data_IF_724840763024
#
_entry.id   IF_724840763024
#
_cell.length_a   1.000
_cell.length_b   1.000
_cell.length_c   1.000
_cell.angle_alpha   90.00
_cell.angle_beta   90.00
_cell.angle_gamma   90.00
#
_symmetry.space_group_name_H-M   'P 1'
#
loop_
_entity.id
_entity.type
_entity.pdbx_description
1 polymer ?
#
# COMPACT_ATOMS: atom_id res chain seq x y z
N UNK A 1 -8.40 -9.01 5.04
CA UNK A 1 -8.01 -9.83 4.42
C UNK A 1 -8.23 -11.75 4.69
N UNK A 2 -8.38 -11.95 3.80
CA UNK A 2 -8.24 -14.16 4.24
C UNK A 2 -6.99 -14.85 4.76
N UNK A 3 -7.04 -15.13 6.24
CA UNK A 3 -6.39 -15.56 6.76
C UNK A 3 -6.49 -17.04 6.32
N UNK A 4 -5.13 -17.87 5.74
CA UNK A 4 -5.19 -19.32 5.25
C UNK A 4 -4.46 -20.10 5.96
N UNK A 5 -4.36 -20.92 6.46
CA UNK A 5 -2.91 -21.81 7.27
C UNK A 5 -2.25 -21.96 6.23
N UNK A 6 -0.90 -22.56 6.30
CA UNK A 6 0.02 -22.96 5.26
C UNK A 6 0.42 -24.45 5.88
N UNK A 7 -0.66 -25.23 4.96
CA UNK A 7 -0.46 -26.35 5.45
C UNK A 7 -0.43 -27.03 4.23
N UNK A 8 -0.54 -28.36 4.05
CA UNK A 8 -0.44 -29.41 2.14
C UNK A 8 -1.70 -29.18 1.79
N UNK A 9 -2.82 -28.52 1.47
CA UNK A 9 -3.48 -28.19 0.90
C UNK A 9 -3.82 -27.00 0.51
N UNK A 10 -3.19 -25.97 0.64
CA UNK A 10 -3.07 -24.58 0.05
C UNK A 10 -2.65 -24.65 -0.98
N UNK A 11 -1.83 -25.40 -2.05
CA UNK A 11 -2.10 -25.60 -3.18
C UNK A 11 -3.18 -25.92 -3.80
N UNK A 12 -4.02 -26.59 -3.35
CA UNK A 12 -5.10 -27.41 -4.14
C UNK A 12 -6.17 -25.96 -3.82
N UNK A 13 -6.27 -25.43 -2.70
CA UNK A 13 -7.19 -24.29 -2.34
C UNK A 13 -6.93 -22.96 -3.47
N UNK A 14 -5.44 -22.75 -3.89
CA UNK A 14 -4.89 -22.35 -4.64
C UNK A 14 -5.10 -22.67 -6.02
N UNK A 15 -5.18 -23.51 -6.39
CA UNK A 15 -6.06 -24.15 -7.50
C UNK A 15 -7.31 -23.86 -8.00
N UNK A 16 -7.86 -24.16 -7.10
CA UNK A 16 -9.24 -23.82 -7.22
C UNK A 16 -9.81 -22.49 -7.21
N UNK A 17 -9.06 -21.50 -6.41
CA UNK A 17 -9.13 -20.25 -6.46
C UNK A 17 -8.58 -20.05 -8.07
N UNK A 18 -7.81 -20.40 -9.00
CA UNK A 18 -7.71 -20.30 -10.04
C UNK A 18 -9.19 -20.53 -10.94
N UNK A 19 -9.21 -21.47 -10.69
CA UNK A 19 -10.32 -22.43 -12.06
C UNK A 19 -11.77 -21.25 -11.35
N UNK A 20 -11.93 -21.30 -10.64
CA UNK A 20 -13.09 -20.55 -10.00
C UNK A 20 -12.91 -19.25 -10.72
N UNK A 21 -11.79 -18.45 -10.99
CA UNK A 21 -11.69 -17.17 -11.92
C UNK A 21 -11.54 -17.37 -13.25
N UNK A 22 -11.31 -18.20 -13.63
CA UNK A 22 -11.22 -18.81 -15.08
C UNK A 22 -11.05 -17.89 -16.24
N UNK A 23 -11.74 -16.86 -16.78
CA UNK A 23 -10.69 -16.63 -18.20
C UNK A 23 -10.52 -14.94 -17.53
N UNK A 24 -11.30 -14.52 -16.26
CA UNK A 24 -10.87 -13.32 -15.65
C UNK A 24 -9.58 -13.69 -14.47
N UNK A 25 -9.09 -14.94 -14.25
CA UNK A 25 -7.46 -14.69 -14.06
C UNK A 25 -6.43 -13.98 -14.51
N UNK A 26 -5.74 -13.05 -14.13
CA UNK A 26 -4.31 -12.21 -14.26
C UNK A 26 -3.55 -12.72 -13.75
N UNK A 27 -2.34 -13.70 -14.29
CA UNK A 27 -0.95 -14.09 -13.64
C UNK A 27 -1.69 -14.98 -12.69
N UNK A 28 -1.25 -14.47 -11.42
CA UNK A 28 -0.75 -15.47 -10.08
C UNK A 28 -1.36 -15.45 -9.09
N UNK A 29 -1.15 -16.25 -7.94
CA UNK A 29 -1.73 -15.90 -6.83
C UNK A 29 -0.34 -15.90 -6.06
N UNK A 30 -0.54 -15.17 -5.04
CA UNK A 30 0.30 -14.33 -4.09
C UNK A 30 -0.12 -15.20 -2.54
N UNK A 31 1.07 -15.76 -2.05
CA UNK A 31 0.68 -15.42 -0.29
C UNK A 31 1.43 -14.62 0.29
N UNK A 32 1.46 -14.27 1.10
CA UNK A 32 2.05 -12.91 2.11
C UNK A 32 1.94 -13.87 3.96
N UNK A 33 2.70 -13.65 4.45
CA UNK A 33 2.96 -13.58 5.90
C UNK A 33 2.08 -13.21 6.47
N UNK A 34 1.15 -13.40 7.16
CA UNK A 34 -0.03 -12.71 8.41
C UNK A 34 0.87 -12.08 9.05
N UNK A 35 1.07 -10.77 8.79
CA UNK A 35 2.27 -9.62 10.03
C UNK A 35 0.85 -8.89 10.45
N UNK A 36 1.16 -8.67 12.10
CA UNK A 36 0.73 -8.13 13.18
C UNK A 36 1.55 -7.19 13.19
N UNK A 37 0.14 -5.74 13.12
CA UNK A 37 0.51 -4.42 12.42
C UNK A 37 -0.20 -3.81 13.80
N UNK A 38 0.24 -2.48 13.83
CA UNK A 38 0.30 -1.47 15.31
C UNK A 38 -0.89 -0.94 14.36
N UNK A 39 -2.04 -0.81 15.58
CA UNK A 39 -3.34 -0.25 15.75
C UNK A 39 -3.42 0.31 16.51
N UNK A 40 -4.16 1.92 16.39
CA UNK A 40 -4.49 3.09 17.18
C UNK A 40 -6.08 3.06 17.11
N UNK A 41 -6.52 3.41 18.26
CA UNK A 41 -7.91 3.86 18.56
C UNK A 41 -8.63 4.84 17.41
N UNK A 42 -9.29 4.56 16.87
CA UNK A 42 -9.82 5.44 15.76
C UNK A 42 -11.28 5.28 15.46
N UNK A 43 -11.56 5.53 14.77
CA UNK A 43 -13.35 5.19 14.26
C UNK A 43 -14.11 4.11 14.03
N UNK A 44 -14.67 4.13 15.69
CA UNK A 44 -15.76 3.23 16.19
C UNK A 44 -14.88 1.89 16.45
N UNK A 45 -13.71 1.77 15.96
CA UNK A 45 -12.87 0.53 16.68
C UNK A 45 -11.17 0.89 16.92
N UNK A 46 -10.38 0.09 16.31
CA UNK A 46 -9.18 0.44 15.87
C UNK A 46 -8.45 0.73 14.68
N UNK A 47 -7.94 1.61 13.72
CA UNK A 47 -7.18 1.45 12.53
C UNK A 47 -5.84 1.53 12.55
N UNK A 48 -5.51 0.82 11.35
CA UNK A 48 -3.76 0.46 11.14
C UNK A 48 -3.22 1.80 10.80
N UNK A 49 -1.81 1.77 11.76
CA UNK A 49 -0.65 2.54 11.18
C UNK A 49 -0.30 2.86 10.01
N UNK A 50 -0.81 3.02 8.87
CA UNK A 50 -0.94 2.70 7.70
C UNK A 50 -0.82 4.03 6.68
N UNK A 51 0.67 4.48 6.06
CA UNK A 51 0.94 5.47 5.04
C UNK A 51 0.89 4.98 3.48
N UNK A 52 0.24 5.84 2.79
CA UNK A 52 0.44 5.84 1.31
C UNK A 52 1.45 6.76 1.17
N UNK A 53 2.59 5.85 0.30
CA UNK A 53 3.01 7.32 -0.53
C UNK A 53 3.08 7.11 -2.24
N UNK A 54 2.90 8.72 -2.58
CA UNK A 54 2.33 8.67 -4.29
C UNK A 54 3.84 8.93 -5.04
N UNK A 55 4.26 7.86 -6.13
CA UNK A 55 5.09 8.47 -6.59
C UNK A 55 5.03 9.01 -7.83
N UNK A 56 5.59 9.62 -8.50
CA UNK A 56 5.66 10.29 -9.77
C UNK A 56 7.22 10.21 -10.59
N UNK A 57 7.48 9.60 -11.62
CA UNK A 57 8.54 9.26 -11.92
C UNK A 57 9.92 8.67 -10.92
N UNK A 58 9.62 8.01 -10.01
CA UNK A 58 10.35 7.46 -9.31
C UNK A 58 10.60 8.70 -7.85
N UNK A 59 10.10 9.66 -8.03
CA UNK A 59 9.83 10.84 -7.00
C UNK A 59 8.93 10.58 -5.97
N UNK A 60 8.98 10.48 -4.90
CA UNK A 60 7.82 11.10 -3.68
C UNK A 60 7.38 12.24 -4.29
N UNK A 61 6.31 12.31 -4.13
CA UNK A 61 5.27 13.75 -4.35
C UNK A 61 4.36 13.71 -3.60
N UNK A 62 3.71 13.03 -2.74
CA UNK A 62 3.13 12.99 -1.73
C UNK A 62 2.93 11.75 -0.78
N UNK A 63 2.50 11.95 0.54
CA UNK A 63 2.35 11.04 1.45
C UNK A 63 0.98 11.25 2.19
N UNK A 64 0.57 10.56 2.47
CA UNK A 64 -0.73 10.26 2.85
C UNK A 64 -1.18 9.22 4.42
N UNK A 65 -1.75 9.43 5.44
CA UNK A 65 -2.15 8.57 5.74
C UNK A 65 -3.67 7.30 5.31
N UNK A 66 -3.20 6.61 5.46
CA UNK A 66 -4.22 5.54 5.23
C UNK A 66 -5.35 4.73 6.13
N UNK A 67 -6.01 3.66 5.39
CA UNK A 67 -6.42 3.23 6.27
C UNK A 67 -7.79 3.62 7.51
N UNK A 68 -7.97 4.96 7.00
CA UNK A 68 -9.04 5.72 7.59
C UNK A 68 -8.62 6.41 8.95
N UNK A 69 -7.12 6.24 9.70
CA UNK A 69 -6.24 6.27 10.21
C UNK A 69 -6.47 7.96 11.08
N UNK A 70 -6.53 8.28 12.03
CA UNK A 70 -6.85 10.03 12.39
C UNK A 70 -4.88 10.07 12.50
N UNK A 71 -4.70 11.50 11.75
CA UNK A 71 -2.93 11.31 11.82
C UNK A 71 -2.46 11.94 13.11
N UNK A 72 -3.13 12.97 14.08
CA UNK A 72 -2.87 13.42 14.98
C UNK A 72 -2.61 12.31 16.35
N UNK A 73 -3.32 11.19 15.97
CA UNK A 73 -3.09 9.99 16.81
C UNK A 73 -2.32 8.79 16.80
N UNK A 74 -1.34 8.82 15.75
CA UNK A 74 -0.68 7.74 15.22
C UNK A 74 0.92 8.36 15.20
N UNK A 75 1.86 7.15 15.57
CA UNK A 75 3.21 7.43 15.20
C UNK A 75 3.45 7.46 13.32
N UNK A 76 4.46 8.63 13.61
CA UNK A 76 4.87 9.42 11.87
C UNK A 76 5.73 8.22 11.69
N UNK A 77 5.39 8.10 9.94
CA UNK A 77 6.67 7.41 9.04
C UNK A 77 7.90 7.84 9.81
N UNK A 78 8.88 7.25 10.41
CA UNK A 78 10.25 7.66 10.10
C UNK A 78 10.93 7.78 9.29
N UNK A 79 11.77 8.71 9.06
CA UNK A 79 12.81 9.46 8.51
C UNK A 79 13.42 9.01 7.33
N UNK A 80 14.21 7.76 8.16
CA UNK A 80 14.94 6.74 7.87
C UNK A 80 14.71 5.66 7.26
N UNK A 81 13.02 5.13 7.63
CA UNK A 81 12.34 3.93 6.45
C UNK A 81 12.17 5.14 5.56
N UNK A 82 11.28 6.25 5.56
CA UNK A 82 11.35 7.26 4.20
C UNK A 82 12.16 6.94 3.26
N UNK A 83 13.76 7.15 4.22
CA UNK A 83 14.72 7.35 2.95
C UNK A 83 14.91 6.02 2.45
N UNK A 84 14.70 4.74 2.37
CA UNK A 84 15.23 3.30 2.23
C UNK A 84 14.09 3.60 0.68
N UNK A 85 12.97 3.65 1.40
CA UNK A 85 11.94 3.43 0.42
C UNK A 85 11.92 4.49 -0.57
N UNK A 86 12.34 5.77 -0.35
CA UNK A 86 12.60 6.31 -1.74
C UNK A 86 13.85 5.92 -2.51
N UNK A 87 15.13 5.19 -1.89
CA UNK A 87 15.72 4.47 -2.89
C UNK A 87 15.10 3.46 -3.69
N UNK A 88 14.84 2.82 -2.85
CA UNK A 88 13.62 1.58 -3.54
C UNK A 88 13.27 1.69 -4.57
N UNK A 89 12.21 2.72 -4.50
CA UNK A 89 11.47 3.68 -5.62
C UNK A 89 12.33 3.48 -6.76
N UNK A 90 13.52 4.04 -6.95
CA UNK A 90 14.48 4.44 -8.19
C UNK A 90 13.89 2.89 -9.29
N UNK A 91 14.22 2.53 -8.44
CA UNK A 91 13.87 0.50 -9.15
C UNK A 91 12.62 -0.14 -10.16
N UNK A 92 11.58 1.22 -9.74
CA UNK A 92 10.02 0.55 -10.22
C UNK A 92 9.88 1.55 -11.53
N UNK A 93 9.64 0.45 -12.35
CA UNK A 93 9.49 1.18 -13.98
C UNK A 93 8.10 1.56 -13.90
N UNK A 94 7.64 2.15 -13.10
CA UNK A 94 6.04 3.11 -13.42
C UNK A 94 6.31 4.69 -13.40
N UNK A 95 5.45 4.95 -13.79
CA UNK A 95 5.72 6.46 -14.42
C UNK A 95 5.03 7.45 -13.14
N UNK A 96 3.86 6.11 -12.24
CA UNK A 96 3.12 6.61 -11.33
C UNK A 96 2.52 5.42 -10.71
N UNK A 97 2.71 5.73 -9.22
CA UNK A 97 2.61 4.32 -8.65
C UNK A 97 2.69 4.56 -7.04
N UNK A 98 2.23 3.55 -6.53
CA UNK A 98 2.26 3.83 -4.69
C UNK A 98 2.81 2.64 -4.05
N UNK A 99 3.08 3.34 -2.94
CA UNK A 99 3.92 2.40 -2.01
C UNK A 99 2.84 2.44 -0.37
N UNK A 100 2.22 1.67 0.06
CA UNK A 100 1.58 1.78 1.45
C UNK A 100 2.02 1.05 2.39
N UNK A 101 3.13 1.45 3.61
CA UNK A 101 4.20 1.19 4.63
C UNK A 101 2.99 1.19 5.52
N UNK A 102 3.30 0.03 6.56
CA UNK A 102 2.46 -0.10 7.93
C UNK A 102 3.47 -0.58 9.01
N UNK A 103 3.59 0.18 10.01
CA UNK A 103 4.40 -0.35 11.29
C UNK A 103 3.93 -1.81 11.77
N UNK A 104 4.68 -2.48 12.10
CA UNK A 104 4.48 -3.89 12.69
C UNK A 104 4.64 -3.88 14.23
N UNK A 105 3.74 -4.80 15.34
CA UNK A 105 4.07 -4.38 16.48
C UNK A 105 5.24 -4.85 16.73
N UNK A 106 6.11 -5.08 16.29
CA UNK A 106 8.00 -5.12 16.39
C UNK A 106 8.16 -3.88 16.62
N UNK A 107 7.40 -2.35 16.28
CA UNK A 107 8.10 -1.39 15.11
C UNK A 107 8.30 -1.45 14.50
N UNK A 108 9.42 -2.70 13.71
CA UNK A 108 9.30 -2.27 12.33
C UNK A 108 8.67 -1.70 10.81
N UNK A 109 8.84 -1.61 9.95
CA UNK A 109 8.00 -0.58 8.88
C UNK A 109 8.16 -2.12 7.37
N UNK A 110 6.99 -2.38 7.40
CA UNK A 110 7.06 -3.29 5.94
C UNK A 110 6.11 -2.45 4.76
N UNK A 111 6.47 -2.97 3.55
CA UNK A 111 5.45 -2.97 2.18
C UNK A 111 4.47 -3.63 2.15
N UNK A 112 3.17 -3.22 2.70
CA UNK A 112 2.02 -3.98 2.61
C UNK A 112 1.37 -3.90 0.92
N UNK A 113 1.81 -2.60 0.38
CA UNK A 113 1.20 -2.72 -1.44
C UNK A 113 2.29 -1.89 -2.04
N UNK A 114 2.51 -2.41 -3.02
CA UNK A 114 2.98 -1.46 -4.29
C UNK A 114 2.31 -1.99 -5.49
N UNK A 115 1.53 -0.78 -5.95
CA UNK A 115 0.71 -0.72 -7.22
C UNK A 115 0.97 0.14 -8.25
N UNK A 116 0.17 0.36 -9.23
CA UNK A 116 0.06 1.56 -10.26
C UNK A 116 -0.90 2.62 -9.62
N UNK A 117 -0.62 3.43 -9.76
CA UNK A 117 -1.06 4.61 -9.49
C UNK A 117 -2.81 5.13 -10.02
N UNK A 118 -2.62 4.90 -10.94
CA UNK A 118 -4.06 4.96 -11.82
C UNK A 118 -5.56 3.38 -10.73
N UNK A 119 -4.77 2.36 -10.06
CA UNK A 119 -6.00 1.66 -9.80
C UNK A 119 -5.69 1.89 -8.26
N UNK A 120 -4.95 2.59 -7.38
CA UNK A 120 -4.69 3.44 -6.64
C UNK A 120 -6.35 4.19 -6.29
N UNK A 121 -6.85 3.94 -4.70
CA UNK A 121 -7.87 4.91 -4.05
C UNK A 121 -7.25 6.13 -3.40
N UNK A 122 -7.66 7.18 -3.80
CA UNK A 122 -6.95 8.36 -2.48
C UNK A 122 -7.55 7.83 -1.17
N UNK A 123 -6.81 8.31 -0.45
CA UNK A 123 -6.82 8.51 0.93
C UNK A 123 -8.22 9.18 1.36
N UNK A 124 -8.80 8.95 2.56
CA UNK A 124 -10.34 9.79 2.54
C UNK A 124 -10.12 11.42 3.16
N UNK A 125 -8.61 12.01 3.79
CA UNK A 125 -8.31 13.08 3.92
C UNK A 125 -7.88 13.73 2.74
N UNK A 126 -7.95 12.78 1.80
CA UNK A 126 -6.75 14.21 0.59
C UNK A 126 -8.06 14.56 -0.77
N UNK A 127 -7.74 15.68 -0.53
CA UNK A 127 -8.24 16.46 -2.09
C UNK A 127 -8.19 15.87 -3.60
N UNK A 128 -9.01 15.17 -3.96
CA UNK A 128 -8.98 14.86 -5.02
C UNK A 128 -8.91 15.80 -6.06
N UNK A 129 -9.02 16.87 -5.73
CA UNK A 129 -8.56 18.10 -7.05
C UNK A 129 -7.21 18.65 -6.91
N UNK A 130 -7.25 18.60 -6.23
CA UNK A 130 -5.39 19.13 -5.32
C UNK A 130 -4.44 17.91 -6.04
N UNK A 131 -5.06 16.48 -5.83
CA UNK A 131 -4.40 15.27 -6.48
C UNK A 131 -3.98 15.14 -8.08
N UNK A 132 -5.16 15.25 -8.36
CA UNK A 132 -5.24 14.95 -10.02
C UNK A 132 -4.56 16.27 -10.57
N UNK A 133 -4.62 17.77 -10.30
CA UNK A 133 -3.54 18.65 -10.46
C UNK A 133 -2.30 18.31 -10.65
N UNK A 134 -2.31 17.94 -9.42
CA UNK A 134 -0.45 18.05 -9.53
C UNK A 134 -0.30 16.62 -10.07
N UNK A 135 -1.13 15.37 -10.21
CA UNK A 135 -0.86 14.69 -11.48
C UNK A 135 -0.76 15.03 -12.91
N UNK A 136 -1.43 15.84 -13.18
CA UNK A 136 -1.44 16.71 -14.45
C UNK A 136 -0.21 16.92 -15.11
N UNK A 137 0.31 17.86 -13.71
CA UNK A 137 1.53 18.91 -13.95
C UNK A 137 2.56 18.47 -14.26
N UNK A 138 2.36 17.31 -13.38
CA UNK A 138 4.21 16.40 -13.38
C UNK A 138 4.16 15.41 -14.48
N UNK A 139 3.27 14.75 -15.09
CA UNK A 139 3.17 14.45 -16.71
C UNK A 139 3.27 15.55 -17.70
N UNK A 140 3.22 16.91 -17.28
CA UNK A 140 3.84 17.45 -18.53
C UNK A 140 4.65 18.33 -18.81
N UNK A 141 5.58 18.07 -17.68
CA UNK A 141 7.17 18.56 -17.21
C UNK A 141 8.12 17.38 -17.41
N UNK A 142 7.50 16.23 -17.87
CA UNK A 142 9.22 15.38 -18.46
C UNK A 142 8.61 15.25 -19.83
#
# INVERSE_FOLDING_TARGET
FMQVPVDDDLPEVACDFVKARGARFNEGVVFKEYVELVRYPGRGDFTTNEWRLWFMHQNLVEITANSFQEVEQVEPLPEEVLQQVKEMAKQIQSPYFTIDLAETDSGAWIILEAGDGGVSGLATSQDPQDHWKYLYQYFQDT
#
